data_IF_384087143762
#
_entry.id   IF_384087143762
#
_cell.length_a   1.000
_cell.length_b   1.000
_cell.length_c   1.000
_cell.angle_alpha   90.00
_cell.angle_beta   90.00
_cell.angle_gamma   90.00
#
_symmetry.space_group_name_H-M   'P 1'
#
loop_
_entity.id
_entity.type
_entity.pdbx_description
1 polymer ?
#
# COMPACT_ATOMS: atom_id res chain seq x y z
N UNK A 1 -15.72 -5.33 -1.73
CA UNK A 1 -14.73 -5.00 -2.29
C UNK A 1 -13.39 -4.68 -0.91
N UNK A 2 -13.87 -3.32 -0.55
CA UNK A 2 -12.75 -2.51 0.46
C UNK A 2 -12.78 -3.68 1.99
N UNK A 3 -13.83 -3.83 2.45
CA UNK A 3 -13.62 -4.83 3.49
C UNK A 3 -12.67 -6.45 3.24
N UNK A 4 -13.40 -6.79 2.20
CA UNK A 4 -12.48 -8.13 1.63
C UNK A 4 -10.63 -7.88 1.69
N UNK A 5 -10.66 -6.60 1.05
CA UNK A 5 -9.29 -6.23 0.87
C UNK A 5 -8.77 -5.77 2.12
N UNK A 6 -8.68 -4.83 2.95
CA UNK A 6 -8.52 -4.52 4.25
C UNK A 6 -8.70 -5.34 4.99
N UNK A 7 -9.93 -7.18 5.35
CA UNK A 7 -9.33 -7.74 5.71
C UNK A 7 -7.94 -9.05 5.80
N UNK A 8 -7.98 -9.06 3.88
CA UNK A 8 -6.62 -10.07 3.68
C UNK A 8 -5.83 -9.21 4.11
N UNK A 9 -5.33 -7.92 4.47
CA UNK A 9 -4.05 -7.58 4.75
C UNK A 9 -4.37 -7.17 6.43
N UNK A 10 -5.09 -8.24 6.89
CA UNK A 10 -5.08 -7.91 8.87
C UNK A 10 -5.79 -6.68 9.11
N UNK A 11 -5.96 -5.76 8.47
CA UNK A 11 -6.85 -4.63 9.17
C UNK A 11 -8.65 -4.94 9.02
N UNK A 12 -9.42 -5.06 10.15
CA UNK A 12 -10.54 -5.50 10.68
C UNK A 12 -11.14 -4.07 10.61
N UNK A 13 -10.58 -2.67 10.40
CA UNK A 13 -11.45 -1.24 10.58
C UNK A 13 -11.24 -0.61 9.60
N UNK A 14 -11.68 -0.10 8.29
CA UNK A 14 -11.81 1.10 7.31
C UNK A 14 -12.00 1.81 7.75
N UNK A 15 -11.43 3.24 7.95
CA UNK A 15 -11.56 4.55 8.39
C UNK A 15 -10.82 5.32 6.97
N UNK A 16 -11.64 6.14 6.35
CA UNK A 16 -11.47 7.54 6.04
C UNK A 16 -11.93 8.91 6.29
N UNK A 17 -11.20 9.69 6.72
CA UNK A 17 -11.39 11.05 6.75
C UNK A 17 -11.29 12.04 5.44
N UNK A 18 -12.19 13.00 5.20
CA UNK A 18 -11.90 14.02 4.32
C UNK A 18 -12.08 15.18 4.31
N UNK A 19 -11.05 16.20 4.24
CA UNK A 19 -11.03 17.18 4.17
C UNK A 19 -11.14 17.85 3.08
N UNK A 20 -12.14 19.32 3.33
CA UNK A 20 -12.53 19.93 1.96
C UNK A 20 -11.54 20.53 0.63
N UNK A 21 -9.66 20.56 0.93
CA UNK A 21 -9.81 20.39 0.04
C UNK A 21 -8.91 19.07 -0.32
N UNK A 22 -9.25 17.53 -0.06
CA UNK A 22 -8.62 16.64 -0.06
C UNK A 22 -9.65 15.26 -0.27
N UNK A 23 -10.96 16.03 -0.93
CA UNK A 23 -12.04 14.95 -1.41
C UNK A 23 -11.32 14.54 -2.54
N UNK A 24 -11.33 13.10 -3.00
CA UNK A 24 -11.13 12.35 -3.96
C UNK A 24 -9.70 12.16 -3.96
N UNK A 25 -8.87 13.09 -2.93
CA UNK A 25 -7.33 12.75 -3.76
C UNK A 25 -7.22 11.38 -3.11
N UNK A 26 -6.44 10.87 -3.87
CA UNK A 26 -5.86 9.36 -3.25
C UNK A 26 -4.44 9.92 -2.96
N UNK A 27 -3.56 8.28 -2.48
CA UNK A 27 -2.07 8.36 -2.36
C UNK A 27 -1.47 8.70 -3.77
N UNK A 28 -2.27 8.59 -4.91
CA UNK A 28 -1.71 8.12 -6.10
C UNK A 28 -1.84 9.87 -6.38
N UNK A 29 -2.32 10.77 -6.10
CA UNK A 29 -2.48 12.18 -6.56
C UNK A 29 -1.17 12.69 -5.76
N UNK A 30 -0.77 12.18 -4.35
CA UNK A 30 0.28 12.40 -3.74
C UNK A 30 1.20 12.44 -4.51
N UNK A 31 1.83 10.68 -5.36
CA UNK A 31 2.60 10.55 -5.42
C UNK A 31 2.87 11.50 -6.63
N UNK A 32 1.88 11.83 -7.83
CA UNK A 32 1.93 12.40 -9.05
C UNK A 32 2.44 13.64 -8.49
N UNK A 33 1.53 14.44 -7.33
CA UNK A 33 1.95 15.94 -6.97
C UNK A 33 3.33 15.83 -6.59
N UNK A 34 3.95 14.95 -5.95
CA UNK A 34 5.57 14.81 -5.74
C UNK A 34 6.07 14.68 -6.90
N UNK A 35 6.36 14.39 -7.87
CA UNK A 35 6.48 14.21 -9.27
C UNK A 35 7.02 15.55 -9.90
N UNK A 36 5.39 15.93 -10.15
CA UNK A 36 5.04 17.47 -10.77
C UNK A 36 6.18 18.56 -10.27
N UNK A 37 5.90 18.48 -8.86
CA UNK A 37 6.63 19.62 -8.01
C UNK A 37 8.13 19.18 -8.10
N UNK A 38 8.35 18.19 -8.04
CA UNK A 38 10.04 17.81 -8.17
C UNK A 38 10.71 18.72 -9.61
N UNK A 39 9.79 18.41 -10.66
CA UNK A 39 9.91 18.79 -12.33
C UNK A 39 10.07 19.88 -12.37
N UNK A 40 8.70 20.87 -11.80
CA UNK A 40 8.64 21.94 -11.70
C UNK A 40 9.55 23.09 -10.98
N UNK A 41 10.15 22.64 -9.95
CA UNK A 41 11.31 22.96 -9.20
C UNK A 41 12.29 23.26 -10.01
N UNK A 42 12.83 21.89 -10.77
CA UNK A 42 13.89 22.13 -11.38
C UNK A 42 13.89 22.83 -12.48
N UNK A 43 13.04 22.60 -13.75
CA UNK A 43 12.42 23.90 -14.45
C UNK A 43 12.49 25.20 -14.15
N UNK A 44 12.05 25.43 -13.03
CA UNK A 44 12.38 27.05 -12.19
C UNK A 44 13.36 27.45 -11.92
N UNK A 45 13.95 26.81 -11.12
CA UNK A 45 15.50 27.08 -11.25
C UNK A 45 16.75 27.52 -12.45
N UNK A 46 15.82 26.79 -13.35
CA UNK A 46 16.86 26.54 -14.52
C UNK A 46 17.86 25.95 -14.16
N UNK A 47 17.36 24.34 -13.72
CA UNK A 47 18.45 23.24 -12.99
C UNK A 47 18.41 22.20 -14.91
N UNK A 48 17.01 22.50 -15.01
CA UNK A 48 17.04 21.25 -16.05
C UNK A 48 16.63 21.79 -17.28
N UNK A 49 16.05 21.38 -18.33
CA UNK A 49 14.94 21.92 -19.34
C UNK A 49 14.44 20.69 -19.79
N UNK A 50 13.34 20.62 -19.15
CA UNK A 50 12.13 19.75 -19.55
C UNK A 50 11.38 20.18 -20.11
N UNK A 51 10.70 19.94 -21.44
CA UNK A 51 9.86 20.44 -22.51
C UNK A 51 8.75 18.95 -22.97
N UNK A 52 9.21 17.73 -23.14
CA UNK A 52 8.52 16.21 -23.21
C UNK A 52 8.42 15.46 -21.95
N UNK A 53 7.48 14.40 -22.59
CA UNK A 53 7.44 13.17 -21.78
C UNK A 53 8.65 12.49 -21.44
N UNK A 54 9.06 12.44 -22.82
CA UNK A 54 10.79 11.53 -22.41
C UNK A 54 11.50 12.00 -21.88
N UNK A 55 11.61 13.65 -21.62
CA UNK A 55 12.80 14.28 -20.97
C UNK A 55 12.06 14.26 -19.61
N UNK A 56 11.26 13.99 -18.82
CA UNK A 56 10.35 14.26 -17.55
C UNK A 56 10.54 12.92 -17.07
N UNK A 57 10.27 12.01 -18.00
CA UNK A 57 10.34 10.32 -17.72
C UNK A 57 12.38 10.51 -17.71
N UNK A 58 13.42 10.86 -17.97
CA UNK A 58 15.17 10.96 -18.23
C UNK A 58 15.27 11.53 -17.00
N UNK A 59 14.39 12.59 -16.64
CA UNK A 59 14.87 13.32 -14.75
C UNK A 59 14.73 12.72 -14.40
N UNK A 60 13.61 11.74 -13.84
CA UNK A 60 12.93 10.93 -12.55
C UNK A 60 13.76 9.77 -12.63
N UNK A 61 14.29 9.01 -14.09
CA UNK A 61 15.35 8.16 -13.52
C UNK A 61 16.97 8.84 -13.56
N UNK A 62 17.39 9.65 -13.69
CA UNK A 62 18.34 10.39 -12.46
C UNK A 62 18.02 10.91 -11.98
N UNK A 63 17.60 11.76 -11.30
CA UNK A 63 17.25 12.17 -9.85
C UNK A 63 16.80 11.36 -8.81
N UNK A 64 15.14 11.10 -9.15
CA UNK A 64 14.49 10.88 -8.63
C UNK A 64 14.05 9.40 -8.13
N UNK A 65 14.93 8.17 -9.38
CA UNK A 65 15.23 6.45 -9.11
C UNK A 65 15.44 5.80 -7.62
N UNK A 66 16.12 7.21 -6.98
CA UNK A 66 16.92 6.44 -5.96
C UNK A 66 16.04 7.39 -4.31
N UNK A 67 15.49 6.61 -3.63
CA UNK A 67 14.68 7.15 -2.71
C UNK A 67 15.37 7.24 -1.15
N UNK A 68 15.17 8.37 -0.49
CA UNK A 68 15.94 8.65 0.82
C UNK A 68 14.77 8.52 1.96
N UNK A 69 14.14 7.33 1.40
CA UNK A 69 13.28 7.28 2.73
C UNK A 69 13.47 5.78 3.07
N UNK A 70 13.02 5.43 4.49
CA UNK A 70 13.51 4.16 5.61
C UNK A 70 11.97 3.24 5.05
N UNK A 71 10.75 3.79 4.46
CA UNK A 71 10.11 2.81 3.76
C UNK A 71 10.09 2.23 2.63
N UNK A 72 10.26 3.02 1.73
CA UNK A 72 10.27 2.72 0.58
C UNK A 72 11.71 3.06 -0.45
N UNK A 73 11.85 1.72 -0.40
CA UNK A 73 13.11 1.35 -1.42
C UNK A 73 13.44 1.13 -2.27
N UNK A 74 12.69 1.30 -3.39
CA UNK A 74 12.83 1.73 -4.70
C UNK A 74 11.92 2.33 -5.35
N UNK A 75 12.05 2.74 -6.36
CA UNK A 75 10.85 3.69 -7.39
C UNK A 75 11.13 3.08 -8.86
N UNK A 76 10.48 2.97 -9.53
CA UNK A 76 10.51 2.57 -10.79
C UNK A 76 9.77 3.58 -11.89
N UNK A 77 10.07 3.92 -12.94
CA UNK A 77 9.69 4.93 -13.54
C UNK A 77 9.51 3.88 -15.13
N UNK A 78 8.19 4.25 -15.72
CA UNK A 78 7.83 3.92 -17.19
C UNK A 78 7.34 4.67 -17.82
N UNK A 79 7.97 4.73 -18.96
CA UNK A 79 7.53 6.09 -20.37
C UNK A 79 6.70 4.88 -20.94
N UNK A 80 5.55 6.10 -21.53
CA UNK A 80 4.70 5.31 -22.18
C UNK A 80 4.67 6.33 -23.59
N UNK A 81 4.90 5.92 -24.73
CA UNK A 81 4.64 6.96 -25.56
C UNK A 81 3.06 7.29 -25.76
N UNK A 82 2.12 6.82 -26.15
CA UNK A 82 1.01 6.99 -26.28
C UNK A 82 0.01 6.26 -25.44
N UNK A 83 -1.35 7.01 -24.50
CA UNK A 83 -2.34 6.59 -24.02
C UNK A 83 -3.53 6.35 -24.70
N UNK A 84 -4.44 5.47 -25.23
CA UNK A 84 -5.49 5.65 -25.15
C UNK A 84 -5.97 6.43 -24.41
N UNK A 85 -6.97 7.52 -24.48
CA UNK A 85 -7.43 8.52 -24.18
C UNK A 85 -8.97 8.35 -24.63
N UNK A 86 -9.15 7.56 -24.96
CA UNK A 86 -10.99 7.09 -25.24
C UNK A 86 -11.77 7.44 -24.10
N UNK A 87 -12.38 8.76 -24.04
CA UNK A 87 -12.95 9.13 -22.94
C UNK A 87 -14.18 8.27 -22.14
N UNK A 88 -14.35 7.25 -21.43
CA UNK A 88 -15.25 6.89 -20.71
C UNK A 88 -15.61 8.28 -20.11
N UNK A 89 -16.87 8.90 -20.25
CA UNK A 89 -17.76 9.52 -19.84
C UNK A 89 -18.02 9.46 -18.16
N UNK A 90 -17.16 9.79 -17.20
CA UNK A 90 -17.59 9.49 -15.97
C UNK A 90 -18.79 10.73 -15.55
N UNK A 91 -19.93 10.04 -15.07
CA UNK A 91 -20.99 10.86 -14.64
C UNK A 91 -20.56 11.61 -12.86
N UNK A 92 -20.52 12.69 -13.17
CA UNK A 92 -20.04 13.37 -11.67
C UNK A 92 -21.23 13.01 -10.71
N UNK A 93 -20.72 12.93 -9.39
CA UNK A 93 -21.60 12.22 -8.10
C UNK A 93 -22.15 13.34 -7.29
N UNK A 94 -22.56 14.12 -7.33
CA UNK A 94 -22.99 15.35 -6.84
C UNK A 94 -22.94 14.94 -5.27
N UNK A 95 -23.02 15.79 -4.52
CA UNK A 95 -22.63 15.95 -2.72
C UNK A 95 -21.62 15.48 -1.74
N UNK A 96 -20.75 14.76 -2.80
CA UNK A 96 -19.52 14.13 -2.03
C UNK A 96 -18.82 15.27 -1.60
N UNK A 97 -18.48 16.48 -1.26
CA UNK A 97 -17.95 17.40 -0.74
C UNK A 97 -18.37 17.84 0.63
N UNK A 98 -19.53 17.11 0.80
CA UNK A 98 -20.50 17.19 2.04
C UNK A 98 -20.00 16.11 3.16
N UNK A 99 -19.35 15.19 2.44
CA UNK A 99 -18.96 13.83 2.81
C UNK A 99 -17.75 13.81 3.82
N UNK A 100 -17.46 13.88 5.08
CA UNK A 100 -16.27 14.42 5.56
C UNK A 100 -15.41 13.48 6.39
N UNK A 101 -16.15 11.75 6.36
CA UNK A 101 -15.86 10.96 7.38
C UNK A 101 -17.16 9.69 6.56
N UNK A 102 -15.82 8.21 6.50
CA UNK A 102 -16.83 7.14 6.03
C UNK A 102 -15.91 5.67 6.52
N UNK A 103 -16.58 5.58 7.39
CA UNK A 103 -15.90 4.02 8.19
C UNK A 103 -17.05 2.37 7.81
N UNK A 104 -16.00 1.53 8.49
CA UNK A 104 -16.53 0.46 8.63
C UNK A 104 -16.96 0.01 10.34
N UNK A 105 -17.50 -0.89 10.61
CA UNK A 105 -17.78 -1.90 11.39
C UNK A 105 -17.43 -3.25 11.29
N UNK A 106 -16.94 -4.27 12.33
CA UNK A 106 -16.33 -4.84 12.23
C UNK A 106 -17.64 -6.15 11.70
N UNK A 107 -18.20 -5.88 11.80
CA UNK A 107 -20.04 -6.54 11.86
C UNK A 107 -20.69 -6.35 11.03
N UNK A 108 -20.53 -5.03 10.06
CA UNK A 108 -21.66 -4.63 9.35
C UNK A 108 -21.35 -4.68 8.03
N UNK A 109 -22.24 -5.31 7.04
CA UNK A 109 -22.28 -5.30 5.72
C UNK A 109 -22.47 -3.95 5.25
N UNK A 110 -22.16 -3.15 5.91
CA UNK A 110 -22.34 -1.54 5.37
C UNK A 110 -21.37 -0.68 6.02
N UNK A 111 -21.17 0.36 4.77
CA UNK A 111 -20.04 1.61 4.90
C UNK A 111 -21.04 2.40 5.97
N UNK A 112 -20.76 3.45 6.95
CA UNK A 112 -21.31 4.43 7.68
C UNK A 112 -20.43 5.92 7.30
N UNK A 113 -21.24 6.61 6.76
CA UNK A 113 -21.09 7.50 6.34
C UNK A 113 -21.45 8.71 7.40
N UNK A 114 -20.43 10.14 7.76
CA UNK A 114 -20.39 11.30 8.34
C UNK A 114 -20.43 12.31 7.40
N UNK A 115 -21.08 13.42 7.39
CA UNK A 115 -20.71 14.93 7.41
C UNK A 115 -20.25 15.52 8.26
N UNK A 116 -19.60 15.19 9.16
CA UNK A 116 -18.54 15.44 9.90
C UNK A 116 -17.96 14.78 10.77
N UNK A 117 -16.27 14.78 10.56
CA UNK A 117 -15.30 14.07 10.83
C UNK A 117 -15.04 14.26 12.73
N UNK A 118 -14.98 12.91 13.26
CA UNK A 118 -14.46 13.70 14.86
C UNK A 118 -13.48 12.75 15.18
N UNK A 119 -12.26 13.50 15.37
CA UNK A 119 -11.22 12.91 15.92
C UNK A 119 -10.52 13.46 17.55
N UNK A 120 -11.59 14.16 18.06
CA UNK A 120 -11.42 14.15 19.48
C UNK A 120 -11.94 13.25 20.75
N UNK A 121 -13.03 12.83 19.82
CA UNK A 121 -13.42 11.63 21.31
C UNK A 121 -12.98 10.53 21.51
N UNK A 122 -12.88 9.78 22.44
CA UNK A 122 -12.33 8.68 23.07
C UNK A 122 -12.32 7.62 22.08
N UNK A 123 -14.33 7.47 21.74
CA UNK A 123 -14.41 6.14 21.01
C UNK A 123 -14.37 6.59 19.33
N UNK A 124 -13.80 7.56 18.87
CA UNK A 124 -13.19 7.66 17.49
C UNK A 124 -11.79 7.46 17.83
N UNK A 125 -10.89 7.62 18.66
CA UNK A 125 -9.75 7.54 18.85
C UNK A 125 -9.34 5.81 18.98
N UNK A 126 -10.27 5.23 19.76
CA UNK A 126 -10.15 3.56 20.04
C UNK A 126 -10.70 2.55 18.73
N UNK A 127 -11.37 3.28 18.02
CA UNK A 127 -11.91 2.75 16.73
C UNK A 127 -13.53 2.03 16.98
N UNK A 128 -14.25 2.44 17.93
CA UNK A 128 -15.52 2.28 18.41
C UNK A 128 -16.03 3.46 17.76
N UNK A 129 -16.59 3.73 16.44
CA UNK A 129 -16.79 4.90 16.20
C UNK A 129 -18.59 5.02 16.02
N UNK A 130 -19.03 3.93 16.21
CA UNK A 130 -20.36 3.57 16.01
C UNK A 130 -21.09 4.59 17.47
N UNK A 131 -19.81 4.60 18.42
CA UNK A 131 -20.54 5.40 19.90
C UNK A 131 -20.30 6.80 19.77
N UNK A 132 -19.55 7.58 19.19
CA UNK A 132 -18.86 8.47 19.20
C UNK A 132 -19.92 9.52 19.32
N UNK A 133 -19.46 10.42 20.46
CA UNK A 133 -20.63 11.31 21.22
C UNK A 133 -20.92 12.53 20.11
N UNK A 134 -20.10 12.56 19.26
CA UNK A 134 -20.62 13.73 18.11
C UNK A 134 -21.47 13.32 17.30
N UNK A 135 -22.10 11.85 17.14
CA UNK A 135 -23.23 10.89 16.83
C UNK A 135 -24.13 11.78 16.48
N UNK A 136 -24.74 12.53 16.65
CA UNK A 136 -25.87 13.26 16.77
C UNK A 136 -25.92 14.86 16.31
N UNK A 137 -24.76 15.04 15.87
CA UNK A 137 -24.27 16.45 15.48
C UNK A 137 -24.33 16.51 14.23
N UNK A 138 -23.75 15.38 13.56
CA UNK A 138 -23.45 15.07 12.05
C UNK A 138 -24.50 14.17 11.82
N UNK A 139 -25.23 14.57 10.33
CA UNK A 139 -25.95 13.53 9.72
C UNK A 139 -25.51 12.52 9.04
N UNK A 140 -25.96 11.25 9.48
CA UNK A 140 -25.64 10.21 9.03
C UNK A 140 -26.04 9.30 7.99
N UNK A 141 -25.71 8.27 6.78
CA UNK A 141 -26.07 7.58 6.37
C UNK A 141 -25.38 6.38 5.99
N UNK A 142 -25.84 5.37 6.10
CA UNK A 142 -25.40 3.83 6.10
C UNK A 142 -25.98 3.19 4.40
N UNK A 143 -24.62 2.72 3.84
CA UNK A 143 -24.61 2.41 2.06
C UNK A 143 -24.29 0.90 2.53
N UNK A 144 -25.18 -0.38 2.24
CA UNK A 144 -24.84 -1.53 1.72
C UNK A 144 -24.00 -1.81 0.93
N UNK A 145 -23.19 -2.70 1.44
CA UNK A 145 -21.76 -2.91 0.98
C UNK A 145 -22.69 -3.98 -0.37
N UNK A 146 -22.59 -3.97 -1.72
CA UNK A 146 -23.09 -4.63 -3.03
C UNK A 146 -21.88 -5.30 -2.96
N UNK A 147 -21.51 -6.93 -2.69
CA UNK A 147 -20.40 -7.90 -3.02
C UNK A 147 -20.68 -7.86 -4.84
N UNK A 148 -19.83 -7.23 -5.70
CA UNK A 148 -20.19 -7.34 -7.07
C UNK A 148 -20.02 -8.54 -7.04
N UNK A 149 -20.94 -9.36 -7.28
CA UNK A 149 -21.15 -10.67 -8.08
C UNK A 149 -21.49 -10.81 -9.45
N UNK A 150 -20.50 -9.95 -9.99
CA UNK A 150 -20.38 -10.67 -11.59
C UNK A 150 -18.89 -10.00 -12.25
N UNK A 151 -18.30 -11.19 -12.89
CA UNK A 151 -16.90 -10.81 -14.01
C UNK A 151 -17.42 -9.56 -15.20
N UNK A 152 -17.53 -8.30 -15.03
CA UNK A 152 -16.66 -8.29 -15.88
C UNK A 152 -15.66 -6.75 -15.47
N UNK A 153 -14.44 -7.09 -15.17
CA UNK A 153 -13.39 -6.70 -14.72
C UNK A 153 -13.22 -5.93 -16.70
N UNK A 154 -13.62 -4.62 -16.09
CA UNK A 154 -12.78 -3.86 -17.47
C UNK A 154 -11.23 -4.26 -17.15
N UNK A 155 -10.79 -5.20 -17.87
CA UNK A 155 -9.39 -5.68 -17.99
C UNK A 155 -8.76 -3.68 -18.51
N UNK A 156 -8.37 -3.08 -17.13
CA UNK A 156 -6.87 -2.82 -17.35
C UNK A 156 -5.86 -3.72 -18.01
N UNK A 157 -5.46 -3.47 -19.33
CA UNK A 157 -4.56 -4.54 -19.74
C UNK A 157 -3.67 -4.82 -18.34
N UNK A 158 -3.74 -5.98 -18.03
CA UNK A 158 -2.96 -6.85 -17.11
C UNK A 158 -1.32 -5.85 -17.40
N UNK A 159 -0.84 -4.99 -16.46
CA UNK A 159 0.32 -4.51 -16.68
C UNK A 159 1.19 -5.63 -16.86
N UNK A 160 1.77 -6.49 -17.51
CA UNK A 160 2.57 -7.68 -17.73
C UNK A 160 2.87 -8.03 -16.52
N UNK A 161 2.37 -9.13 -15.98
CA UNK A 161 2.58 -9.73 -14.85
C UNK A 161 4.00 -10.23 -15.03
N UNK A 162 4.89 -9.51 -15.01
CA UNK A 162 6.22 -10.27 -14.79
C UNK A 162 6.02 -10.97 -13.81
N UNK A 163 5.94 -12.32 -13.89
CA UNK A 163 5.81 -13.48 -12.53
C UNK A 163 7.47 -13.41 -12.50
N UNK A 164 7.78 -12.24 -11.10
CA UNK A 164 8.82 -12.52 -10.79
C UNK A 164 8.83 -13.58 -9.70
N UNK A 165 9.54 -14.67 -9.98
CA UNK A 165 10.18 -15.59 -9.20
C UNK A 165 10.29 -15.10 -8.18
N UNK A 166 9.99 -15.76 -6.59
CA UNK A 166 10.30 -14.98 -5.22
C UNK A 166 11.73 -14.72 -5.43
N UNK A 167 12.48 -15.91 -5.74
CA UNK A 167 14.14 -15.80 -5.91
C UNK A 167 14.40 -14.62 -6.49
N UNK A 168 14.11 -13.74 -7.42
CA UNK A 168 14.53 -12.52 -8.47
C UNK A 168 14.40 -11.12 -7.30
N UNK A 169 13.44 -11.52 -6.12
CA UNK A 169 12.99 -10.58 -4.95
C UNK A 169 14.04 -10.70 -4.38
N UNK A 170 14.90 -11.58 -4.02
CA UNK A 170 15.66 -12.26 -2.49
C UNK A 170 16.82 -12.00 -2.54
N UNK A 171 17.72 -10.81 -2.09
CA UNK A 171 19.15 -10.76 -2.67
C UNK A 171 19.73 -11.20 -0.88
N UNK A 172 21.04 -10.84 -1.47
CA UNK A 172 22.10 -10.21 0.30
C UNK A 172 21.60 -9.08 0.97
N UNK A 173 20.81 -9.78 2.49
CA UNK A 173 20.39 -8.84 3.56
C UNK A 173 18.84 -7.96 3.10
N UNK A 174 18.16 -8.88 2.73
CA UNK A 174 16.90 -8.76 2.09
C UNK A 174 16.56 -9.25 3.01
N UNK A 175 15.26 -8.50 3.63
CA UNK A 175 14.71 -8.53 5.16
C UNK A 175 12.85 -9.14 5.06
N UNK A 176 12.85 -10.72 4.95
CA UNK A 176 11.61 -11.12 4.85
C UNK A 176 10.49 -11.19 6.60
N UNK A 177 9.61 -11.09 5.86
CA UNK A 177 8.30 -11.53 6.95
C UNK A 177 7.59 -12.96 6.55
N UNK A 178 8.28 -13.62 7.71
CA UNK A 178 7.75 -15.03 7.58
C UNK A 178 6.67 -15.21 8.30
N UNK A 179 5.64 -15.73 8.29
CA UNK A 179 4.23 -16.12 9.12
C UNK A 179 4.69 -17.10 9.58
N UNK A 180 4.22 -17.03 11.26
CA UNK A 180 4.11 -17.88 12.12
C UNK A 180 2.51 -18.40 13.22
N UNK A 181 2.70 -19.70 13.22
CA UNK A 181 1.65 -19.58 14.00
C UNK A 181 1.23 -19.73 15.21
N UNK A 182 1.65 -18.70 15.94
CA UNK A 182 2.39 -18.46 17.17
C UNK A 182 1.37 -17.19 18.04
N UNK A 183 0.88 -17.06 19.08
CA UNK A 183 -0.28 -16.50 19.68
C UNK A 183 0.35 -15.04 19.78
N UNK A 184 1.62 -14.61 20.51
CA UNK A 184 2.19 -13.59 20.18
C UNK A 184 3.13 -12.66 19.69
N UNK A 185 3.26 -13.59 18.05
CA UNK A 185 4.15 -12.70 17.03
C UNK A 185 2.77 -13.41 15.56
N UNK A 186 2.10 -12.57 14.61
CA UNK A 186 1.84 -12.91 13.49
C UNK A 186 2.93 -12.75 12.28
N UNK A 187 4.29 -13.33 12.85
CA UNK A 187 5.37 -13.14 11.75
C UNK A 187 6.72 -12.73 12.51
N UNK A 188 7.84 -13.97 12.08
CA UNK A 188 9.21 -13.47 12.34
C UNK A 188 9.91 -12.44 11.42
N UNK A 189 10.98 -12.17 11.62
CA UNK A 189 11.37 -11.47 10.91
C UNK A 189 13.30 -12.26 10.63
N UNK A 190 13.37 -12.47 9.09
CA UNK A 190 14.47 -13.38 8.59
C UNK A 190 15.39 -12.11 7.35
N UNK A 191 16.62 -12.45 7.72
CA UNK A 191 17.26 -11.49 7.32
C UNK A 191 18.06 -12.55 6.08
N UNK A 192 18.08 -12.46 5.15
CA UNK A 192 19.11 -13.51 4.20
C UNK A 192 20.37 -13.34 4.25
N UNK A 193 21.47 -14.18 4.19
CA UNK A 193 22.59 -13.83 4.39
C UNK A 193 23.12 -14.53 3.22
N UNK A 194 22.25 -14.73 2.03
CA UNK A 194 22.75 -15.36 0.35
C UNK A 194 21.27 -14.72 0.05
N UNK A 195 22.12 -15.04 -1.68
CA UNK A 195 21.09 -15.52 -2.29
C UNK A 195 20.63 -16.84 -2.62
N UNK A 196 19.22 -16.67 -3.14
CA UNK A 196 18.55 -18.14 -3.06
C UNK A 196 19.33 -18.81 -3.93
N UNK A 197 19.47 -20.58 -3.32
CA UNK A 197 20.26 -21.46 -4.27
C UNK A 197 19.53 -22.81 -4.47
N UNK A 198 19.14 -23.62 -5.03
CA UNK A 198 19.07 -24.53 -5.30
C UNK A 198 20.45 -25.75 -4.99
N UNK A 199 19.94 -26.57 -3.86
CA UNK A 199 20.13 -27.82 -3.21
C UNK A 199 20.89 -28.82 -4.21
N UNK A 200 22.28 -28.95 -4.50
CA UNK A 200 22.96 -29.78 -4.71
C UNK A 200 22.44 -31.42 -4.46
N UNK A 201 22.24 -31.52 -2.75
CA UNK A 201 22.41 -32.37 -2.61
C UNK A 201 21.32 -32.36 -1.11
N UNK A 202 20.73 -33.41 -0.75
CA UNK A 202 19.89 -33.75 0.76
C UNK A 202 20.75 -32.64 1.36
N UNK A 203 20.16 -31.55 2.43
CA UNK A 203 20.77 -31.10 3.85
C UNK A 203 19.78 -31.44 5.04
N UNK A 204 20.29 -31.68 5.84
CA UNK A 204 19.37 -31.55 6.91
C UNK A 204 19.91 -30.29 7.76
N UNK A 205 19.17 -29.32 8.82
CA UNK A 205 19.38 -28.12 9.43
C UNK A 205 19.49 -28.93 10.59
N UNK A 206 19.86 -28.17 11.62
CA UNK A 206 20.30 -28.15 13.41
C UNK A 206 19.03 -28.92 14.14
N UNK A 207 17.80 -28.66 13.46
CA UNK A 207 16.16 -28.96 13.91
C UNK A 207 15.59 -29.94 13.25
N UNK A 208 16.78 -30.56 12.10
CA UNK A 208 16.51 -31.96 11.96
C UNK A 208 15.46 -31.97 10.46
N UNK A 209 15.44 -30.83 9.96
CA UNK A 209 14.15 -31.12 8.71
C UNK A 209 15.30 -31.34 7.73
N UNK A 210 14.92 -31.95 6.82
CA UNK A 210 15.64 -32.33 5.69
C UNK A 210 15.18 -31.93 4.38
N UNK A 211 15.59 -30.97 3.65
CA UNK A 211 15.44 -30.64 2.14
C UNK A 211 16.41 -31.14 1.58
N UNK A 212 15.54 -31.58 0.12
CA UNK A 212 15.50 -32.61 -0.65
C UNK A 212 16.25 -31.96 -1.68
N UNK A 213 17.44 -32.94 -2.42
CA UNK A 213 18.64 -32.05 -3.49
C UNK A 213 16.99 -31.58 -4.87
N UNK A 214 17.49 -30.70 -5.26
CA UNK A 214 16.73 -29.61 -6.44
C UNK A 214 15.44 -29.21 -5.54
N UNK A 215 15.32 -28.33 -4.33
CA UNK A 215 14.87 -27.67 -3.03
C UNK A 215 15.26 -26.27 -3.57
N UNK A 216 14.97 -25.02 -3.50
CA UNK A 216 15.60 -24.06 -3.87
C UNK A 216 15.41 -23.25 -2.13
N UNK A 217 15.97 -23.13 -1.35
CA UNK A 217 16.46 -22.26 -0.49
C UNK A 217 17.46 -20.90 -0.08
N UNK A 218 16.71 -20.60 0.73
CA UNK A 218 17.24 -19.44 1.11
C UNK A 218 18.22 -19.60 2.39
N UNK A 219 18.84 -18.89 2.63
CA UNK A 219 19.72 -18.65 4.13
C UNK A 219 19.90 -17.33 4.47
N UNK A 220 19.88 -17.58 6.11
CA UNK A 220 19.73 -15.97 6.89
C UNK A 220 19.84 -16.28 8.31
N UNK A 221 19.24 -15.63 8.99
CA UNK A 221 19.64 -14.99 10.51
C UNK A 221 17.70 -15.11 10.93
N UNK A 222 17.06 -15.40 11.49
CA UNK A 222 15.88 -14.80 12.20
C UNK A 222 16.26 -13.72 13.38
N UNK A 223 15.48 -12.47 13.16
CA UNK A 223 16.27 -11.66 15.05
C UNK A 223 14.75 -11.07 14.76
N UNK A 224 14.50 -11.13 16.56
CA UNK A 224 13.75 -10.16 17.25
C UNK A 224 13.53 -8.74 17.05
N UNK A 225 12.20 -8.76 16.79
CA UNK A 225 11.91 -7.02 16.80
C UNK A 225 12.03 -6.22 17.70
N UNK A 226 13.34 -6.20 19.04
CA UNK A 226 13.50 -5.54 20.33
C UNK A 226 13.68 -4.16 19.43
N UNK A 227 12.63 -3.44 19.87
CA UNK A 227 12.46 -2.03 20.46
C UNK A 227 13.50 -1.90 21.44
N UNK A 228 14.85 -0.90 21.09
CA UNK A 228 15.83 -0.80 22.29
C UNK A 228 14.90 0.75 22.83
N UNK A 229 14.14 0.16 23.71
CA UNK A 229 13.52 1.37 24.51
C UNK A 229 14.52 2.03 25.07
N UNK A 230 15.24 3.41 24.53
CA UNK A 230 15.73 4.18 25.08
C UNK A 230 14.83 4.81 26.53
N UNK A 231 14.83 4.31 27.85
CA UNK A 231 14.50 5.43 28.55
C UNK A 231 15.55 6.41 28.52
N UNK A 232 15.49 7.40 28.56
CA UNK A 232 15.82 8.46 29.07
C UNK A 232 15.19 9.22 29.95
#
# INVERSE_FOLDING_TARGET
MLTDICSKHGYELFIRNYFETSHTKGSQDAAGGFLKNQVDMAVFRGNEIIQSAAEFFKYCGKHLKDTKSLYYKRRKFRYVESIDRDTISFKPVPGIRSLHQVFSSLDDANLTLRYLSCYSCENCLVGTYKDCINNSIGSKATIPIVVENNRTRYSVPAESTENYEMEDLIALGTILAVYTDEADSNYDLFKADACPETLEKDITDDWGVTYVKGSKVVRGLYFDQTKKTFVV
#
